data_IF_992222575956
#
_entry.id   IF_992222575956
#
_cell.length_a   1.000
_cell.length_b   1.000
_cell.length_c   1.000
_cell.angle_alpha   90.00
_cell.angle_beta   90.00
_cell.angle_gamma   90.00
#
_symmetry.space_group_name_H-M   'P 1'
#
loop_
_entity.id
_entity.type
_entity.pdbx_description
1 polymer ?
#
# COMPACT_ATOMS: atom_id res chain seq x y z
N UNK A 1 -0.63 -0.14 1.16
CA UNK A 1 -1.96 0.57 0.32
C UNK A 1 -1.83 0.22 -1.00
N UNK A 2 -2.58 0.45 -1.95
CA UNK A 2 -2.05 0.07 -3.03
C UNK A 2 -2.49 1.53 -4.20
N UNK A 3 -1.04 1.56 -5.07
CA UNK A 3 -0.71 2.78 -6.01
C UNK A 3 -1.95 3.04 -6.88
N UNK A 4 -2.45 1.56 -7.58
CA UNK A 4 -2.55 1.38 -9.03
C UNK A 4 -2.71 -0.50 -9.00
N UNK A 5 -4.29 -0.45 -9.51
CA UNK A 5 -4.43 -1.40 -10.06
C UNK A 5 -5.19 -1.50 -11.58
N UNK A 6 -4.20 -3.09 -12.07
CA UNK A 6 -4.91 -3.17 -13.49
C UNK A 6 -5.44 -4.81 -13.24
N UNK A 7 -6.20 -4.99 -14.17
CA UNK A 7 -6.60 -6.44 -14.30
C UNK A 7 -5.89 -7.57 -13.78
N UNK A 8 -5.06 -7.16 -14.40
CA UNK A 8 -3.62 -8.43 -13.98
C UNK A 8 -2.04 -8.20 -12.99
N UNK A 9 -2.21 -7.08 -12.72
CA UNK A 9 -1.40 -6.01 -11.60
C UNK A 9 -1.71 -5.49 -10.62
N UNK A 10 -1.03 -5.17 -8.95
CA UNK A 10 -1.65 -4.06 -8.10
C UNK A 10 -0.25 -3.89 -7.91
N UNK A 11 0.16 -2.55 -8.01
CA UNK A 11 1.56 -1.83 -7.53
C UNK A 11 1.19 -1.57 -5.61
N UNK A 12 1.76 -1.96 -4.86
CA UNK A 12 1.49 -1.54 -3.67
C UNK A 12 2.67 -0.88 -2.74
N UNK A 13 2.46 -0.21 -1.85
CA UNK A 13 3.74 0.87 -1.18
C UNK A 13 3.46 0.52 0.50
N UNK A 14 4.18 0.25 1.19
CA UNK A 14 4.06 0.57 2.46
C UNK A 14 4.86 1.83 3.31
N UNK A 15 5.68 2.78 2.34
CA UNK A 15 6.76 3.07 2.67
C UNK A 15 7.51 2.74 3.59
N UNK A 16 8.26 1.81 4.09
CA UNK A 16 9.42 1.20 4.41
C UNK A 16 10.00 -0.05 3.78
N UNK A 17 9.15 -0.68 3.63
CA UNK A 17 9.92 -2.19 2.77
C UNK A 17 9.79 -2.04 1.02
N UNK A 18 8.80 -1.13 1.02
CA UNK A 18 8.08 -0.97 -0.80
C UNK A 18 7.98 0.48 -0.55
N UNK A 19 8.76 1.32 -0.17
CA UNK A 19 8.72 2.40 -0.72
C UNK A 19 8.06 3.03 -1.86
N UNK A 20 7.55 4.54 -2.14
CA UNK A 20 7.29 4.74 -3.44
C UNK A 20 7.98 5.34 -4.23
N UNK A 21 8.86 4.96 -4.33
CA UNK A 21 10.24 5.11 -5.59
C UNK A 21 10.91 3.84 -5.47
N UNK A 22 10.39 2.52 -5.00
CA UNK A 22 10.81 1.20 -5.56
C UNK A 22 9.02 0.38 -4.68
N UNK A 23 8.16 0.43 -5.22
CA UNK A 23 6.90 -0.21 -4.72
C UNK A 23 7.23 -1.64 -5.49
N UNK A 24 6.22 -2.25 -4.83
CA UNK A 24 6.39 -3.94 -5.05
C UNK A 24 4.62 -4.13 -6.16
N UNK A 25 5.07 -5.01 -6.78
CA UNK A 25 3.99 -5.55 -7.95
C UNK A 25 3.53 -6.39 -7.16
N UNK A 26 2.27 -7.12 -7.04
CA UNK A 26 1.79 -7.96 -6.22
C UNK A 26 0.85 -8.82 -7.55
N UNK A 27 0.86 -10.43 -7.91
CA UNK A 27 -0.46 -10.66 -8.66
C UNK A 27 -1.64 -10.32 -7.52
N UNK A 28 -2.71 -9.55 -8.02
CA UNK A 28 -4.35 -9.83 -7.27
C UNK A 28 -4.65 -10.77 -6.57
N UNK A 29 -4.41 -11.72 -6.57
CA UNK A 29 -4.97 -13.29 -5.78
C UNK A 29 -4.07 -13.84 -4.78
N UNK A 30 -3.18 -12.80 -4.46
CA UNK A 30 -1.93 -12.72 -3.25
C UNK A 30 -2.84 -11.30 -2.06
N UNK A 31 -4.02 -10.66 -2.59
CA UNK A 31 -3.96 -9.51 -2.03
C UNK A 31 -5.58 -10.04 -1.13
N UNK A 32 -5.37 -9.60 -0.39
CA UNK A 32 -6.88 -9.16 0.70
C UNK A 32 -7.69 -7.94 0.05
N UNK A 33 -8.97 -7.94 -0.36
CA UNK A 33 -9.22 -6.55 -0.81
C UNK A 33 -10.06 -5.95 1.23
N UNK A 34 -9.61 -4.74 1.24
CA UNK A 34 -10.08 -4.03 2.45
C UNK A 34 -11.10 -2.50 1.59
N UNK A 35 -11.84 -2.78 2.64
CA UNK A 35 -13.42 -1.64 2.35
C UNK A 35 -12.83 0.00 3.05
N UNK A 36 -11.46 0.33 3.02
CA UNK A 36 -10.79 1.71 3.56
C UNK A 36 -10.03 2.05 2.32
N UNK A 37 -10.47 3.23 2.30
CA UNK A 37 -10.18 4.13 1.61
C UNK A 37 -9.09 5.03 1.85
N UNK A 38 -7.93 5.33 1.66
CA UNK A 38 -6.61 6.22 1.90
C UNK A 38 -6.63 7.80 1.50
N UNK A 39 -6.46 9.08 1.92
CA UNK A 39 -6.36 9.88 0.74
C UNK A 39 -5.02 9.94 0.30
N UNK A 40 -4.90 10.34 -1.13
CA UNK A 40 -3.68 10.38 -1.92
C UNK A 40 -2.46 11.24 -0.38
N UNK A 41 -1.37 10.61 -1.01
CA UNK A 41 0.22 10.50 -0.03
C UNK A 41 1.10 11.08 -0.95
N UNK A 42 2.38 11.66 -0.91
CA UNK A 42 3.00 11.49 -1.85
C UNK A 42 4.68 11.91 -0.83
N UNK A 43 4.59 11.53 0.52
CA UNK A 43 5.63 10.93 1.21
C UNK A 43 5.79 9.93 1.80
N UNK A 44 6.88 8.62 1.74
CA UNK A 44 7.10 7.43 2.38
C UNK A 44 6.98 7.87 3.93
N UNK A 45 6.76 8.94 4.62
CA UNK A 45 6.31 9.21 5.93
C UNK A 45 5.02 9.36 6.12
N UNK A 46 4.48 9.93 4.93
CA UNK A 46 3.15 10.14 5.24
C UNK A 46 2.11 9.26 4.92
N UNK A 47 2.74 7.91 4.60
CA UNK A 47 2.32 6.58 4.15
C UNK A 47 2.31 5.80 5.62
N UNK A 48 3.39 5.75 6.06
CA UNK A 48 3.86 4.92 7.60
C UNK A 48 2.69 5.67 8.44
N UNK A 49 2.36 6.93 8.51
CA UNK A 49 1.54 7.17 9.40
C UNK A 49 0.12 7.03 9.35
N UNK A 50 -0.10 6.98 7.78
CA UNK A 50 -1.57 7.04 7.37
C UNK A 50 -1.90 5.05 7.69
N UNK A 51 -0.82 4.47 7.19
CA UNK A 51 -0.80 2.87 7.50
C UNK A 51 -0.56 2.23 9.12
N UNK A 52 0.09 3.35 10.08
CA UNK A 52 0.05 3.05 11.50
C UNK A 52 -1.17 2.61 12.09
N UNK A 53 -2.41 2.94 11.79
CA UNK A 53 -3.78 2.37 12.63
C UNK A 53 -4.23 1.07 11.76
N UNK A 54 -3.46 1.11 11.36
CA UNK A 54 -4.34 -0.95 10.83
C UNK A 54 -2.51 -1.98 10.56
N UNK A 55 -1.81 -1.18 10.87
CA UNK A 55 -0.58 -1.82 11.69
C UNK A 55 -1.21 -2.32 13.12
N UNK A 56 -1.63 -4.18 13.32
CA UNK A 56 -2.07 -3.90 14.58
C UNK A 56 -0.81 -5.19 15.20
N UNK A 57 -0.07 -4.60 16.35
CA UNK A 57 1.14 -5.28 16.70
C UNK A 57 0.75 -6.34 16.90
N UNK A 58 1.66 -6.97 16.11
CA UNK A 58 2.13 -8.65 16.44
C UNK A 58 2.88 -9.20 17.63
#
# INVERSE_FOLDING_TARGET
MVLEASGREVVVCDGKHRPLERPKRKNPVHLAATNTLLSSMNTNREIRCALRRFSQDS
#
